data_IF_379605760304
#
_entry.id   IF_379605760304
#
_cell.length_a   1.000
_cell.length_b   1.000
_cell.length_c   1.000
_cell.angle_alpha   90.00
_cell.angle_beta   90.00
_cell.angle_gamma   90.00
#
_symmetry.space_group_name_H-M   'P 1'
#
loop_
_entity.id
_entity.type
_entity.pdbx_description
1 polymer ?
#
# COMPACT_ATOMS: atom_id res chain seq x y z
N UNK A 1 -45.01 16.11 6.24
CA UNK A 1 -44.02 16.40 7.50
C UNK A 1 -42.33 15.81 6.89
N UNK A 2 -41.78 16.97 6.55
CA UNK A 2 -40.65 16.56 6.66
C UNK A 2 -39.65 15.84 7.65
N UNK A 3 -38.08 15.50 7.23
CA UNK A 3 -37.10 15.45 7.92
C UNK A 3 -36.76 13.70 8.34
N UNK A 4 -35.60 13.44 7.53
CA UNK A 4 -34.53 13.62 7.49
C UNK A 4 -32.68 13.45 7.81
N UNK A 5 -32.84 12.39 7.67
CA UNK A 5 -31.50 12.07 8.61
C UNK A 5 -30.50 11.11 7.09
N UNK A 6 -29.82 12.37 5.75
CA UNK A 6 -29.40 12.58 5.17
C UNK A 6 -28.27 12.71 5.81
N UNK A 7 -27.28 11.42 5.88
CA UNK A 7 -25.47 11.89 6.37
C UNK A 7 -24.74 12.74 5.43
N UNK A 8 -25.08 13.78 5.50
CA UNK A 8 -24.69 15.06 4.94
C UNK A 8 -23.28 14.90 5.26
N UNK A 9 -22.14 14.00 4.69
CA UNK A 9 -20.72 14.69 4.34
C UNK A 9 -20.72 16.03 4.08
N UNK A 10 -20.13 16.62 5.34
CA UNK A 10 -19.57 17.94 4.94
C UNK A 10 -18.58 18.31 4.57
N UNK A 11 -18.54 18.12 3.00
CA UNK A 11 -17.43 18.94 1.97
C UNK A 11 -16.45 20.24 2.84
N UNK A 12 -15.83 19.99 3.57
CA UNK A 12 -14.75 21.08 3.82
C UNK A 12 -14.17 21.46 2.21
N UNK A 13 -14.30 22.29 1.65
CA UNK A 13 -13.39 23.07 0.52
C UNK A 13 -11.93 23.08 1.22
N UNK A 14 -11.10 22.64 0.81
CA UNK A 14 -9.41 22.71 1.01
C UNK A 14 -8.57 21.52 0.83
N UNK A 15 -7.32 21.89 0.09
CA UNK A 15 -7.08 20.73 -0.60
C UNK A 15 -7.24 20.02 -1.10
N UNK A 16 -6.44 20.00 -2.84
CA UNK A 16 -6.59 18.11 -3.17
C UNK A 16 -6.09 17.28 -2.18
N UNK A 17 -6.95 16.22 -2.23
CA UNK A 17 -6.56 15.12 -1.46
C UNK A 17 -5.51 14.37 -2.52
N UNK A 18 -4.60 15.04 -2.66
CA UNK A 18 -3.74 14.34 -3.58
C UNK A 18 -1.96 14.63 -3.37
N UNK A 19 -1.22 14.18 -3.83
CA UNK A 19 -0.05 14.28 -3.63
C UNK A 19 0.92 13.50 -2.87
N UNK A 20 2.59 13.91 -3.12
CA UNK A 20 3.59 12.45 -2.75
C UNK A 20 2.95 11.67 -1.57
N UNK A 21 3.03 10.15 -1.43
CA UNK A 21 3.13 9.50 -0.21
C UNK A 21 4.74 9.76 0.08
N UNK A 22 4.92 9.68 1.23
CA UNK A 22 5.74 9.73 1.63
C UNK A 22 6.66 8.50 2.71
N UNK A 23 7.16 7.71 2.48
CA UNK A 23 7.70 6.37 2.99
C UNK A 23 8.78 6.56 3.83
N UNK A 24 9.20 6.64 4.72
CA UNK A 24 10.33 6.08 6.16
C UNK A 24 10.37 4.84 5.93
N UNK A 25 11.71 4.33 6.15
CA UNK A 25 12.46 2.87 6.77
C UNK A 25 11.80 2.68 8.30
N UNK A 26 12.08 1.52 8.60
CA UNK A 26 11.66 1.85 10.17
C UNK A 26 12.20 2.24 11.30
N UNK A 27 12.24 2.20 12.29
CA UNK A 27 13.53 3.19 13.22
C UNK A 27 14.55 2.30 13.21
N UNK A 28 15.43 3.00 13.22
CA UNK A 28 17.42 2.29 13.46
C UNK A 28 17.37 1.03 12.20
N UNK A 29 16.82 1.05 11.06
CA UNK A 29 16.60 0.78 9.86
C UNK A 29 18.29 0.50 9.48
N UNK A 30 18.68 -0.70 8.84
CA UNK A 30 19.90 -0.93 8.25
C UNK A 30 20.09 -0.71 6.80
N UNK A 31 20.96 -0.82 6.14
CA UNK A 31 20.85 -1.23 4.56
C UNK A 31 20.43 -1.74 4.42
N UNK A 32 20.25 -2.79 4.42
CA UNK A 32 18.71 -3.91 3.52
C UNK A 32 17.99 -3.55 3.35
N UNK A 33 17.29 -3.11 4.70
CA UNK A 33 15.88 -2.53 4.99
C UNK A 33 15.58 -1.21 4.20
N UNK A 34 16.88 -0.40 4.54
CA UNK A 34 16.84 0.58 3.29
C UNK A 34 16.49 0.82 1.98
N UNK A 35 17.15 -0.58 1.32
CA UNK A 35 17.17 -0.82 -0.03
C UNK A 35 15.98 -1.30 -0.40
N UNK A 36 15.38 -2.17 0.57
CA UNK A 36 13.85 -3.14 0.19
C UNK A 36 12.35 -1.94 0.25
N UNK A 37 12.86 -0.69 0.91
CA UNK A 37 12.27 0.57 0.74
C UNK A 37 11.86 1.48 -0.07
N UNK A 38 13.54 1.13 -0.42
CA UNK A 38 13.46 2.08 -1.93
C UNK A 38 13.22 0.77 -3.33
N UNK A 39 13.28 -0.04 -3.33
CA UNK A 39 12.58 -1.33 -4.02
C UNK A 39 10.87 -1.28 -4.02
N UNK A 40 10.34 -1.07 -3.07
CA UNK A 40 8.94 -0.92 -2.81
C UNK A 40 8.35 0.75 -3.43
N UNK A 41 9.21 1.63 -3.24
CA UNK A 41 9.03 2.70 -3.74
C UNK A 41 9.09 2.71 -5.63
N UNK A 42 10.04 2.27 -5.80
CA UNK A 42 10.36 2.16 -7.37
C UNK A 42 9.11 1.38 -7.95
N UNK A 43 8.73 0.40 -7.37
CA UNK A 43 7.81 -0.76 -7.79
C UNK A 43 6.29 0.41 -7.41
N UNK A 44 6.05 0.82 -6.42
CA UNK A 44 4.71 1.45 -6.32
C UNK A 44 4.50 2.41 -7.46
N UNK A 45 5.73 3.33 -7.78
CA UNK A 45 5.80 4.47 -9.02
C UNK A 45 5.22 3.64 -10.47
N UNK A 46 6.33 2.58 -10.37
CA UNK A 46 6.32 1.59 -11.61
C UNK A 46 4.46 1.13 -11.69
N UNK A 47 3.89 0.80 -10.64
CA UNK A 47 2.10 0.29 -10.98
C UNK A 47 1.44 1.73 -10.81
N UNK A 48 1.77 3.10 -10.39
CA UNK A 48 1.15 4.08 -10.48
C UNK A 48 1.13 4.22 -11.71
N UNK A 49 2.21 4.29 -12.64
CA UNK A 49 2.74 5.08 -14.23
C UNK A 49 1.93 3.89 -15.10
N UNK A 50 1.46 2.76 -14.57
CA UNK A 50 0.74 1.52 -15.38
C UNK A 50 -0.73 1.95 -15.27
N UNK A 51 -0.82 2.65 -14.24
CA UNK A 51 -2.86 2.52 -14.03
C UNK A 51 -3.22 1.76 -12.91
N UNK A 52 -2.42 0.85 -12.29
CA UNK A 52 -2.78 0.07 -10.91
C UNK A 52 -3.13 0.69 -9.54
N UNK A 53 -3.26 1.95 -9.50
CA UNK A 53 -3.74 2.82 -8.48
C UNK A 53 -5.22 3.39 -8.72
N UNK A 54 -5.41 2.71 -7.32
CA UNK A 54 -6.91 3.17 -7.30
C UNK A 54 -7.73 4.46 -7.74
N UNK A 55 -8.33 4.61 -8.39
CA UNK A 55 -8.96 5.83 -9.05
C UNK A 55 -9.19 6.67 -8.51
N UNK A 56 -9.84 6.17 -7.01
CA UNK A 56 -10.64 6.91 -6.19
C UNK A 56 -9.20 7.08 -4.99
N UNK A 57 -8.25 6.86 -5.15
CA UNK A 57 -7.41 6.76 -4.26
C UNK A 57 -7.37 5.82 -3.14
N UNK A 58 -6.49 6.25 -1.66
CA UNK A 58 -6.39 4.89 -0.98
C UNK A 58 -7.37 4.29 -0.54
N UNK A 59 -7.73 3.26 -0.51
CA UNK A 59 -9.30 2.89 0.43
C UNK A 59 -8.80 1.90 1.09
N UNK A 60 -10.11 1.55 2.39
CA UNK A 60 -10.13 0.75 3.53
C UNK A 60 -9.49 -0.87 2.83
N UNK A 61 -9.04 -1.03 3.42
CA UNK A 61 -8.50 -2.58 3.05
C UNK A 61 -9.28 -3.74 3.84
N UNK A 62 -10.71 -3.24 5.31
CA UNK A 62 -11.13 -4.03 6.04
C UNK A 62 -11.92 -5.07 5.54
N UNK A 63 -12.07 -6.11 5.92
CA UNK A 63 -13.28 -7.23 5.21
C UNK A 63 -12.76 -7.81 4.58
N UNK A 64 -13.68 -8.11 3.28
CA UNK A 64 -13.37 -9.11 2.47
C UNK A 64 -12.03 -8.79 1.74
N UNK A 65 -11.36 -7.56 1.26
CA UNK A 65 -10.46 -7.07 0.69
C UNK A 65 -9.22 -7.77 1.50
N UNK A 66 -8.87 -7.05 2.79
CA UNK A 66 -7.57 -7.62 3.58
C UNK A 66 -7.65 -9.37 3.25
N UNK A 67 -8.93 -10.11 3.63
CA UNK A 67 -9.00 -12.07 3.31
C UNK A 67 -8.03 -11.99 1.94
N UNK A 68 -9.03 -11.65 1.17
CA UNK A 68 -8.39 -11.76 -0.57
C UNK A 68 -7.28 -11.59 -0.82
N UNK A 69 -6.24 -9.95 -0.46
CA UNK A 69 -5.06 -9.94 -0.38
C UNK A 69 -3.84 -11.26 0.60
N UNK A 70 -5.04 -10.84 1.60
CA UNK A 70 -3.89 -12.12 2.76
C UNK A 70 -3.85 -13.56 1.74
N UNK A 71 -5.16 -13.85 0.72
CA UNK A 71 -4.71 -15.54 0.18
C UNK A 71 -3.91 -15.17 -0.54
N UNK A 72 -4.05 -13.77 -1.56
CA UNK A 72 -3.21 -13.77 -2.81
C UNK A 72 -1.90 -13.81 -2.04
N UNK A 73 -1.18 -13.38 -1.01
CA UNK A 73 0.08 -13.33 -0.71
C UNK A 73 0.16 -14.61 -0.33
N UNK A 74 -0.29 -15.54 0.09
CA UNK A 74 -0.51 -16.92 0.84
C UNK A 74 -0.08 -17.90 -0.22
N UNK A 75 -0.88 -17.75 -1.67
CA UNK A 75 -0.86 -18.67 -3.35
C UNK A 75 0.69 -17.98 -3.79
N UNK A 76 0.89 -16.77 -3.60
CA UNK A 76 2.47 -16.30 -3.96
C UNK A 76 3.48 -17.13 -3.58
N UNK A 77 3.66 -16.87 -2.09
CA UNK A 77 4.42 -17.50 -1.46
C UNK A 77 4.71 -19.07 -1.72
N UNK A 78 3.79 -20.14 -1.72
CA UNK A 78 3.52 -21.46 -2.54
C UNK A 78 4.22 -21.36 -3.72
N UNK A 79 3.44 -20.62 -4.56
CA UNK A 79 3.82 -20.59 -5.86
C UNK A 79 5.35 -20.55 -6.59
N UNK A 80 6.33 -19.41 -5.29
CA UNK A 80 7.83 -19.36 -5.08
C UNK A 80 8.39 -20.56 -4.30
N UNK A 81 7.53 -21.28 -3.56
CA UNK A 81 8.42 -22.12 -2.91
C UNK A 81 8.32 -23.27 -4.09
N UNK A 82 7.33 -23.39 -4.68
CA UNK A 82 7.22 -24.79 -5.91
C UNK A 82 8.30 -24.34 -6.53
N UNK A 83 8.57 -23.07 -7.59
CA UNK A 83 9.21 -22.14 -8.62
C UNK A 83 10.36 -22.55 -7.85
N UNK A 84 11.23 -22.89 -6.62
CA UNK A 84 12.93 -23.04 -6.06
C UNK A 84 13.41 -21.88 -5.68
N UNK A 85 11.78 -20.32 -5.16
CA UNK A 85 12.60 -19.13 -5.27
C UNK A 85 12.06 -18.78 -4.04
N UNK A 86 11.73 -19.47 -2.53
CA UNK A 86 10.95 -18.83 -1.99
C UNK A 86 11.58 -17.55 -1.42
N UNK A 87 10.43 -17.06 -1.00
CA UNK A 87 10.29 -15.81 0.09
C UNK A 87 11.05 -15.78 1.41
N UNK A 88 11.56 -15.33 1.72
CA UNK A 88 13.25 -15.61 3.18
C UNK A 88 11.57 -14.45 4.37
N UNK A 89 11.26 -13.34 3.40
CA UNK A 89 10.07 -12.51 4.49
C UNK A 89 8.63 -12.83 4.45
N UNK A 90 8.16 -11.61 4.14
CA UNK A 90 7.03 -10.94 4.00
C UNK A 90 6.85 -11.19 2.40
N UNK A 91 5.56 -11.64 1.51
CA UNK A 91 5.56 -11.16 0.39
C UNK A 91 4.21 -9.93 0.72
N UNK A 92 5.47 -9.03 0.58
CA UNK A 92 4.24 -7.68 0.40
C UNK A 92 4.01 -7.19 -0.93
N UNK A 93 2.84 -6.78 -0.70
CA UNK A 93 1.94 -6.29 -1.82
C UNK A 93 2.95 -4.87 -2.44
N UNK A 94 2.88 -4.70 -3.71
CA UNK A 94 4.34 -3.56 -4.10
C UNK A 94 2.70 -2.98 -4.85
N UNK A 95 2.18 -1.83 -4.92
CA UNK A 95 1.85 -0.99 -3.83
C UNK A 95 1.04 -1.89 -2.87
N UNK A 96 0.93 -0.88 -1.64
CA UNK A 96 0.19 -2.41 -0.94
C UNK A 96 -1.38 -2.00 -1.17
N UNK A 97 -2.37 -3.00 -0.79
CA UNK A 97 -3.63 -3.07 -1.08
C UNK A 97 -4.42 -2.04 -0.74
N UNK A 98 -4.48 -0.90 -0.07
CA UNK A 98 -4.99 0.00 0.04
C UNK A 98 -4.86 1.07 -0.70
N UNK A 99 -3.77 1.55 -1.64
CA UNK A 99 -3.45 2.02 -2.72
C UNK A 99 -4.27 1.37 -3.91
N UNK A 100 -4.28 0.26 -4.46
CA UNK A 100 -4.79 -0.56 -5.33
C UNK A 100 -6.03 -0.81 -5.04
N UNK A 101 -6.29 -1.09 -4.21
CA UNK A 101 -8.22 -1.77 -3.94
C UNK A 101 -8.57 -3.19 -4.18
N UNK A 102 -7.16 -3.74 -4.76
CA UNK A 102 -7.27 -5.00 -5.17
C UNK A 102 -6.45 -6.13 -4.72
N UNK A 103 -6.65 -7.13 -4.44
CA UNK A 103 -6.28 -8.04 -3.90
C UNK A 103 -5.11 -8.98 -4.59
N UNK A 104 -5.17 -8.85 -5.78
CA UNK A 104 -3.70 -8.49 -6.89
C UNK A 104 -3.18 -7.40 -6.40
N UNK A 105 -1.66 -7.55 -5.66
CA UNK A 105 -1.26 -6.21 -6.74
C UNK A 105 -0.22 -6.29 -8.20
N UNK A 106 0.23 -4.98 -8.42
CA UNK A 106 1.10 -5.16 -9.60
C UNK A 106 2.00 -6.04 -9.45
N UNK A 107 3.17 -6.14 -8.50
CA UNK A 107 4.39 -7.10 -7.53
C UNK A 107 4.10 -7.07 -6.48
N UNK A 108 4.66 -8.05 -6.43
CA UNK A 108 5.21 -8.71 -4.99
C UNK A 108 6.58 -8.58 -4.63
N UNK A 109 7.23 -8.11 -3.14
CA UNK A 109 8.23 -7.64 -2.97
C UNK A 109 8.46 -8.73 -1.49
N UNK A 110 9.75 -9.33 -1.72
CA UNK A 110 10.34 -10.15 -0.66
C UNK A 110 10.72 -8.76 0.34
N UNK A 111 9.57 -8.53 1.67
CA UNK A 111 9.81 -7.65 2.53
C UNK A 111 10.53 -8.12 4.38
N UNK A 112 11.31 -7.63 4.60
CA UNK A 112 11.53 -7.78 6.19
C UNK A 112 9.94 -7.19 6.75
N UNK A 113 9.87 -7.93 7.88
CA UNK A 113 8.84 -7.78 8.73
C UNK A 113 8.69 -7.05 8.92
N UNK A 114 9.34 -5.56 9.57
CA UNK A 114 9.77 -5.00 10.41
C UNK A 114 9.45 -3.62 8.81
N UNK A 115 10.12 -3.98 8.19
CA UNK A 115 9.97 -3.30 6.73
C UNK A 115 8.48 -2.95 6.50
N UNK A 116 7.52 -4.28 6.03
CA UNK A 116 6.33 -4.36 5.33
C UNK A 116 5.16 -3.86 6.80
N UNK A 117 5.70 -4.18 8.10
CA UNK A 117 4.44 -3.39 8.91
C UNK A 117 4.43 -1.83 8.88
N UNK A 118 5.82 -1.22 9.07
CA UNK A 118 6.37 0.02 9.07
C UNK A 118 5.49 0.81 7.74
N UNK A 119 5.77 0.44 6.76
CA UNK A 119 4.96 0.73 5.28
C UNK A 119 3.51 0.79 5.47
N UNK A 120 2.69 -0.25 5.74
CA UNK A 120 1.54 -0.55 6.04
C UNK A 120 0.98 0.64 6.91
N UNK A 121 1.68 0.62 8.39
CA UNK A 121 1.63 2.12 9.26
C UNK A 121 1.46 3.01 8.74
N UNK A 122 1.55 3.52 7.71
CA UNK A 122 2.19 4.97 7.42
C UNK A 122 1.49 5.27 6.62
N UNK A 123 0.65 4.24 5.75
CA UNK A 123 -0.65 4.48 4.94
C UNK A 123 -1.33 4.83 6.13
N UNK A 124 -1.18 5.03 7.32
CA UNK A 124 -2.71 5.53 8.15
C UNK A 124 -2.77 6.84 8.55
N UNK A 125 -1.30 7.52 8.03
CA UNK A 125 -1.41 9.33 7.95
C UNK A 125 -2.21 9.62 6.55
N UNK A 126 -2.95 8.98 5.57
CA UNK A 126 -2.87 9.95 4.44
C UNK A 126 -4.37 9.16 4.61
N UNK A 127 -5.50 9.79 4.00
CA UNK A 127 -7.00 9.84 4.56
C UNK A 127 -7.49 8.76 3.23
N UNK A 128 -8.45 7.72 3.42
CA UNK A 128 -9.22 7.43 2.37
C UNK A 128 -9.72 8.63 1.79
N UNK A 129 -9.49 8.04 0.33
CA UNK A 129 -9.66 8.66 -0.98
C UNK A 129 -8.09 9.36 -1.12
N UNK A 130 -7.23 9.25 -0.60
CA UNK A 130 -5.84 10.54 -1.21
C UNK A 130 -5.19 9.42 -2.28
N UNK A 131 -5.08 10.92 -3.57
CA UNK A 131 -4.98 10.23 -4.83
C UNK A 131 -3.53 10.78 -4.84
N UNK A 132 -2.28 8.80 -4.24
CA UNK A 132 -0.90 9.42 -4.75
C UNK A 132 -0.50 9.96 -5.90
N UNK A 133 0.63 10.48 -6.20
CA UNK A 133 0.87 11.31 -7.20
C UNK A 133 2.01 10.60 -7.48
N UNK A 134 2.69 10.25 -6.79
CA UNK A 134 4.32 9.39 -6.44
C UNK A 134 4.30 9.16 -5.23
N UNK A 135 5.94 8.20 -5.08
CA UNK A 135 5.87 7.14 -3.48
C UNK A 135 7.15 7.90 -3.76
N UNK A 136 7.62 8.72 -2.60
CA UNK A 136 8.98 9.65 -2.70
C UNK A 136 9.76 8.49 -1.29
N UNK A 137 11.00 8.53 -1.09
CA UNK A 137 11.73 8.17 0.35
C UNK A 137 11.93 9.02 0.90
N UNK A 138 11.72 9.02 2.20
CA UNK A 138 11.71 10.46 3.18
C UNK A 138 12.89 9.52 4.40
N UNK A 139 13.94 10.15 4.23
CA UNK A 139 14.94 9.73 5.72
C UNK A 139 14.10 9.86 6.98
N UNK A 140 14.16 9.12 7.49
CA UNK A 140 13.87 9.13 9.30
C UNK A 140 14.88 9.41 10.27
#
# INVERSE_FOLDING_TARGET
MANGDGIGYKGGEGKALSGPVEIMPPLNANAEQIKQVKLYIKGANKALREGYISPIGRVSTKGDLRIRASKAAGEERERAAIAGTPYKGHVGHVPDTTWTGTAQPHSFLDLDAKVNSSIGGQANGYPIGYKATKFIYKKR
#
